data_IF_015401289199
#
_entry.id   IF_015401289199
#
_cell.length_a   1.000
_cell.length_b   1.000
_cell.length_c   1.000
_cell.angle_alpha   90.00
_cell.angle_beta   90.00
_cell.angle_gamma   90.00
#
_symmetry.space_group_name_H-M   'P 1'
#
loop_
_entity.id
_entity.type
_entity.pdbx_description
1 polymer ?
#
# COMPACT_ATOMS: atom_id res chain seq x y z
N UNK A 1 -25.95 -2.52 -59.96
CA UNK A 1 -25.32 -3.45 -60.11
C UNK A 1 -24.38 -3.72 -58.19
N UNK A 2 -25.52 -4.07 -57.63
CA UNK A 2 -25.22 -5.70 -56.47
C UNK A 2 -23.50 -5.26 -56.16
N UNK A 3 -23.35 -5.73 -54.80
CA UNK A 3 -24.35 -6.46 -53.58
C UNK A 3 -23.27 -6.55 -52.59
N UNK A 4 -23.03 -5.81 -51.48
CA UNK A 4 -22.48 -6.37 -50.45
C UNK A 4 -23.12 -6.15 -49.13
N UNK A 5 -23.88 -6.81 -48.47
CA UNK A 5 -24.88 -6.99 -47.57
C UNK A 5 -24.51 -8.18 -46.68
N UNK A 6 -24.71 -8.53 -45.63
CA UNK A 6 -24.58 -8.91 -44.04
C UNK A 6 -23.63 -8.77 -42.95
N UNK A 7 -23.57 -8.16 -41.84
CA UNK A 7 -24.94 -8.01 -40.94
C UNK A 7 -24.67 -9.54 -39.64
N UNK A 8 -24.37 -8.98 -38.11
CA UNK A 8 -24.33 -9.90 -37.39
C UNK A 8 -25.30 -10.85 -37.14
N UNK A 9 -25.15 -11.90 -36.47
CA UNK A 9 -25.71 -12.86 -35.53
C UNK A 9 -24.76 -14.01 -34.99
N UNK A 10 -24.63 -13.77 -33.70
CA UNK A 10 -25.98 -13.90 -32.54
C UNK A 10 -26.18 -15.63 -32.68
N UNK A 11 -24.85 -16.48 -31.76
CA UNK A 11 -25.11 -18.00 -31.58
C UNK A 11 -26.05 -17.96 -30.30
N UNK A 12 -27.18 -18.69 -31.27
CA UNK A 12 -28.47 -18.95 -30.22
C UNK A 12 -27.89 -20.54 -29.58
N UNK A 13 -28.20 -21.06 -28.40
CA UNK A 13 -27.93 -22.11 -27.47
C UNK A 13 -29.32 -22.69 -27.61
N UNK A 14 -29.38 -24.18 -28.19
CA UNK A 14 -30.85 -25.11 -28.15
C UNK A 14 -29.85 -26.19 -27.28
N UNK A 15 -30.90 -25.63 -25.80
CA UNK A 15 -31.48 -27.13 -24.66
C UNK A 15 -32.10 -27.87 -25.83
N UNK A 16 -31.84 -28.92 -25.42
CA UNK A 16 -33.42 -29.78 -25.62
C UNK A 16 -32.77 -31.37 -24.93
N UNK A 17 -33.50 -32.44 -23.66
CA UNK A 17 -33.45 -33.51 -23.03
C UNK A 17 -33.20 -35.03 -23.90
N UNK A 18 -32.80 -35.53 -23.24
CA UNK A 18 -33.58 -36.65 -22.44
C UNK A 18 -33.12 -37.54 -21.37
N UNK A 19 -34.10 -38.00 -20.27
CA UNK A 19 -34.10 -38.92 -19.96
C UNK A 19 -33.61 -40.71 -20.51
N UNK A 20 -33.47 -41.25 -19.90
CA UNK A 20 -33.44 -42.29 -18.41
C UNK A 20 -32.35 -43.46 -18.56
N UNK A 21 -32.31 -43.88 -17.67
CA UNK A 21 -32.21 -45.29 -17.48
C UNK A 21 -31.00 -45.86 -16.57
N UNK A 22 -31.51 -45.94 -15.35
CA UNK A 22 -29.95 -46.48 -14.05
C UNK A 22 -29.88 -48.09 -14.65
N UNK A 23 -28.93 -48.95 -14.67
CA UNK A 23 -28.51 -50.30 -14.96
C UNK A 23 -27.36 -50.37 -14.02
N UNK A 24 -27.36 -51.09 -13.03
CA UNK A 24 -26.78 -51.37 -12.05
C UNK A 24 -26.34 -52.81 -12.53
N UNK A 25 -24.91 -52.17 -12.51
CA UNK A 25 -23.78 -53.58 -12.48
C UNK A 25 -22.48 -53.27 -12.28
N UNK A 26 -22.31 -54.15 -10.65
CA UNK A 26 -21.46 -54.19 -10.12
C UNK A 26 -20.00 -54.51 -10.30
N UNK A 27 -18.84 -53.97 -10.99
CA UNK A 27 -17.47 -54.32 -10.84
C UNK A 27 -16.88 -53.98 -9.90
N UNK A 28 -16.13 -54.72 -8.79
CA UNK A 28 -15.35 -53.84 -8.46
C UNK A 28 -13.93 -53.60 -8.82
N UNK A 29 -13.54 -52.81 -9.48
CA UNK A 29 -12.20 -52.02 -9.20
C UNK A 29 -11.92 -51.36 -7.96
N UNK A 30 -11.09 -52.40 -7.26
CA UNK A 30 -9.99 -51.91 -6.25
C UNK A 30 -9.09 -50.54 -7.12
N UNK A 31 -9.87 -49.32 -6.79
CA UNK A 31 -8.59 -48.38 -6.77
C UNK A 31 -7.51 -48.11 -5.68
N UNK A 32 -6.84 -48.85 -6.49
CA UNK A 32 -5.25 -48.69 -5.14
C UNK A 32 -5.17 -47.28 -4.66
N UNK A 33 -5.50 -46.65 -3.27
CA UNK A 33 -4.88 -45.40 -3.17
C UNK A 33 -3.48 -45.40 -2.96
N UNK A 34 -3.17 -44.30 -3.90
CA UNK A 34 -1.54 -44.00 -3.97
C UNK A 34 -0.81 -44.05 -2.33
N UNK A 35 -0.05 -44.60 -2.09
CA UNK A 35 0.74 -44.62 -0.86
C UNK A 35 0.95 -43.22 -0.46
N UNK A 36 0.25 -42.61 0.52
CA UNK A 36 0.90 -41.33 1.19
C UNK A 36 2.08 -41.66 1.65
N UNK A 37 3.19 -40.91 0.41
CA UNK A 37 4.15 -40.44 1.26
C UNK A 37 3.67 -39.07 1.94
N UNK A 38 5.03 -39.16 3.20
CA UNK A 38 4.92 -37.89 4.12
C UNK A 38 5.87 -37.09 3.39
N UNK A 39 5.52 -36.07 2.67
CA UNK A 39 5.89 -35.11 2.20
C UNK A 39 6.13 -34.14 3.29
N UNK A 40 7.15 -34.42 4.16
CA UNK A 40 7.65 -32.58 5.20
C UNK A 40 8.29 -32.33 4.17
N UNK A 41 6.94 -31.21 3.26
CA UNK A 41 7.47 -29.91 3.27
C UNK A 41 7.48 -28.59 4.65
N UNK A 42 8.00 -28.91 5.23
CA UNK A 42 8.50 -28.34 6.13
C UNK A 42 9.66 -27.00 5.21
N UNK A 43 8.98 -26.64 4.07
CA UNK A 43 9.27 -25.25 3.86
C UNK A 43 9.35 -24.49 4.72
N UNK A 44 10.17 -24.20 5.79
CA UNK A 44 9.48 -23.00 6.83
C UNK A 44 10.50 -22.11 5.33
N UNK A 45 9.47 -21.55 5.07
CA UNK A 45 10.08 -20.61 4.10
C UNK A 45 10.74 -19.24 4.85
N UNK A 46 11.96 -18.92 5.08
CA UNK A 46 12.73 -18.20 5.59
C UNK A 46 12.00 -16.81 4.94
N UNK A 47 10.98 -16.14 5.72
CA UNK A 47 10.40 -14.86 5.72
C UNK A 47 11.93 -13.99 5.67
N UNK A 48 12.47 -13.55 4.19
CA UNK A 48 13.46 -12.73 4.00
C UNK A 48 13.21 -11.33 4.75
N UNK A 49 13.45 -10.98 5.83
CA UNK A 49 13.07 -9.45 6.49
C UNK A 49 13.62 -8.58 5.56
N UNK A 50 12.73 -8.51 4.90
CA UNK A 50 12.98 -6.55 4.06
C UNK A 50 13.72 -5.58 5.21
N UNK A 51 14.85 -5.01 4.47
CA UNK A 51 15.03 -3.25 5.40
C UNK A 51 14.12 -2.47 5.39
N UNK A 52 14.16 -1.75 6.73
CA UNK A 52 12.94 -0.98 7.52
C UNK A 52 12.16 0.11 6.24
N UNK A 53 13.97 0.96 5.85
CA UNK A 53 13.31 1.89 4.67
C UNK A 53 12.71 1.16 3.53
N UNK A 54 13.01 -0.13 3.17
CA UNK A 54 11.75 -0.72 2.39
C UNK A 54 10.49 -0.88 2.21
N UNK A 55 10.67 -1.83 3.68
CA UNK A 55 9.01 -1.54 4.28
C UNK A 55 7.97 -0.40 4.32
N UNK A 56 8.72 0.49 4.79
CA UNK A 56 8.18 2.27 4.99
C UNK A 56 8.10 2.56 3.48
N UNK A 57 8.70 2.43 2.50
CA UNK A 57 8.69 3.19 1.62
C UNK A 57 7.55 2.14 0.62
N UNK A 58 7.48 0.84 0.88
CA UNK A 58 5.99 -0.22 -0.08
C UNK A 58 4.84 0.55 0.92
N UNK A 59 5.24 0.78 1.94
CA UNK A 59 3.96 0.85 2.78
C UNK A 59 3.56 2.79 2.41
N UNK A 60 4.21 3.78 2.43
CA UNK A 60 3.81 5.29 1.53
C UNK A 60 3.25 5.01 0.40
N UNK A 61 3.99 4.02 -0.15
CA UNK A 61 3.33 3.34 -1.85
C UNK A 61 2.07 3.34 -2.36
N UNK A 62 1.72 2.09 -1.58
CA UNK A 62 0.22 1.84 -1.26
C UNK A 62 -0.54 2.27 -0.72
N UNK A 63 -0.14 3.57 0.24
CA UNK A 63 -1.21 4.20 0.56
C UNK A 63 -1.64 5.80 -0.23
N UNK A 64 -0.16 6.06 -0.99
CA UNK A 64 -0.21 7.36 -1.92
C UNK A 64 -0.73 7.00 -3.38
N UNK A 65 -1.01 5.92 -4.09
CA UNK A 65 -1.36 5.26 -5.14
C UNK A 65 -2.79 5.09 -5.18
N UNK A 66 -3.49 4.77 -3.60
CA UNK A 66 -4.99 4.88 -3.55
C UNK A 66 -5.08 6.20 -3.44
N UNK A 67 -4.28 7.08 -2.58
CA UNK A 67 -4.74 8.57 -1.95
C UNK A 67 -5.20 9.54 -2.86
N UNK A 68 -4.78 9.01 -4.55
CA UNK A 68 -5.32 10.20 -5.44
C UNK A 68 -6.75 10.00 -5.73
N UNK A 69 -6.99 8.54 -5.46
CA UNK A 69 -9.17 8.28 -5.99
C UNK A 69 -9.88 8.97 -5.26
N UNK A 70 -9.56 9.64 -4.68
CA UNK A 70 -10.86 9.96 -3.69
C UNK A 70 -11.56 9.87 -2.92
N UNK A 71 -11.46 8.15 -3.20
CA UNK A 71 -12.35 7.05 -2.41
C UNK A 71 -11.60 6.31 -1.43
N UNK A 72 -9.87 7.00 -0.93
CA UNK A 72 -9.20 6.87 0.09
C UNK A 72 -10.05 6.73 1.49
N UNK A 73 -10.34 6.10 2.78
CA UNK A 73 -10.96 6.64 3.64
C UNK A 73 -10.43 5.75 4.67
N UNK A 74 -10.94 6.09 5.79
CA UNK A 74 -10.63 5.56 7.30
C UNK A 74 -10.42 3.69 7.14
N UNK A 75 -11.51 3.39 6.25
CA UNK A 75 -11.69 1.54 6.23
C UNK A 75 -10.51 1.07 5.10
N UNK A 76 -10.14 1.70 4.18
CA UNK A 76 -9.28 1.27 3.44
C UNK A 76 -7.92 1.53 3.94
N UNK A 77 -7.84 2.60 4.74
CA UNK A 77 -6.50 2.84 5.60
C UNK A 77 -6.09 1.63 6.67
N UNK A 78 -7.27 1.21 7.72
CA UNK A 78 -6.95 0.01 8.31
C UNK A 78 -6.83 -1.13 7.63
N UNK A 79 -7.73 -1.19 6.75
CA UNK A 79 -7.65 -2.55 6.06
C UNK A 79 -6.07 -3.20 5.00
N UNK A 80 -5.68 -1.81 4.58
CA UNK A 80 -4.37 -1.75 3.99
C UNK A 80 -3.38 -1.66 5.52
N UNK A 81 -3.54 -1.24 6.64
CA UNK A 81 -2.49 -1.43 7.76
C UNK A 81 -2.39 -2.75 8.48
N UNK A 82 -3.92 -3.42 8.10
CA UNK A 82 -3.74 -4.68 9.18
C UNK A 82 -2.95 -5.67 8.17
N UNK A 83 -3.28 -5.60 6.70
CA UNK A 83 -2.41 -5.77 5.39
C UNK A 83 -0.86 -5.98 5.85
N UNK A 84 -0.12 -5.12 6.12
CA UNK A 84 0.94 -4.87 6.57
C UNK A 84 1.42 -5.20 7.96
N UNK A 85 0.57 -5.19 9.03
CA UNK A 85 1.21 -5.85 10.57
C UNK A 85 1.82 -6.83 10.44
N UNK A 86 1.26 -8.10 9.92
CA UNK A 86 1.66 -9.15 9.79
C UNK A 86 3.68 -8.94 9.43
N UNK A 87 4.27 -7.76 8.73
CA UNK A 87 5.82 -8.22 8.02
C UNK A 87 6.24 -6.42 8.54
N UNK A 88 6.03 -5.74 9.17
CA UNK A 88 6.37 -4.36 9.55
C UNK A 88 5.45 -4.17 10.50
N UNK A 89 6.07 -3.38 11.63
CA UNK A 89 5.29 -2.83 13.14
C UNK A 89 4.57 -1.49 12.77
N UNK A 90 3.34 -2.02 12.08
CA UNK A 90 2.67 -0.83 12.11
C UNK A 90 0.87 -0.85 12.14
N UNK A 91 0.56 -0.06 13.05
CA UNK A 91 -0.86 0.18 13.21
C UNK A 91 -2.08 1.30 13.52
N UNK A 92 -3.32 1.28 13.12
CA UNK A 92 -3.96 2.54 13.27
C UNK A 92 -4.04 3.18 14.11
N UNK A 93 -3.59 4.19 14.60
CA UNK A 93 -3.99 5.20 15.54
C UNK A 93 -5.44 5.08 16.05
N UNK A 94 -6.19 4.87 17.05
CA UNK A 94 -7.43 5.15 17.53
C UNK A 94 -7.59 5.36 18.74
N UNK A 95 -8.21 6.77 19.45
CA UNK A 95 -8.40 6.75 20.32
C UNK A 95 -8.96 5.54 21.93
N UNK A 96 -9.82 4.84 21.42
CA UNK A 96 -9.92 3.54 22.08
C UNK A 96 -8.78 1.98 21.69
N UNK A 97 -8.05 2.52 21.41
CA UNK A 97 -6.54 1.22 20.87
C UNK A 97 -5.64 1.79 21.05
N UNK A 98 -4.85 1.82 21.99
CA UNK A 98 -2.92 2.34 21.80
C UNK A 98 -2.15 1.52 21.12
N UNK A 99 -1.77 2.06 19.70
CA UNK A 99 -0.48 1.13 18.81
C UNK A 99 0.89 1.21 20.07
N UNK A 100 1.38 -0.02 20.09
CA UNK A 100 2.77 -0.20 20.55
C UNK A 100 3.91 1.35 20.07
N UNK A 101 4.75 1.56 21.47
CA UNK A 101 5.49 2.57 21.41
C UNK A 101 6.60 2.02 20.40
N UNK A 102 6.61 0.65 19.64
CA UNK A 102 7.72 0.05 18.95
C UNK A 102 6.94 0.14 17.59
N UNK A 103 6.09 0.50 16.99
CA UNK A 103 4.99 0.17 15.57
C UNK A 103 4.94 1.83 15.39
N UNK A 104 4.72 1.82 13.68
CA UNK A 104 4.26 3.05 13.23
C UNK A 104 2.42 3.28 13.52
N UNK A 105 2.17 4.54 13.93
CA UNK A 105 1.21 4.61 14.09
C UNK A 105 0.53 5.23 13.04
N UNK A 106 -0.27 4.79 12.56
CA UNK A 106 -1.34 5.34 10.96
C UNK A 106 -2.60 5.95 11.42
N UNK A 107 -2.66 7.31 10.66
CA UNK A 107 -4.04 8.32 11.19
C UNK A 107 -4.29 8.95 10.08
N UNK A 108 -5.82 9.29 9.73
CA UNK A 108 -6.10 9.49 8.34
C UNK A 108 -6.86 10.77 8.78
N UNK A 109 -6.90 12.01 8.01
CA UNK A 109 -7.59 12.86 8.28
C UNK A 109 -8.28 13.19 6.60
N UNK A 110 -9.48 13.24 6.62
CA UNK A 110 -10.27 13.67 5.39
C UNK A 110 -11.06 15.13 5.58
N UNK A 111 -10.79 16.19 5.08
CA UNK A 111 -11.46 17.05 5.95
C UNK A 111 -12.50 17.68 4.23
N UNK A 112 -13.60 17.76 4.78
CA UNK A 112 -14.55 18.24 3.80
C UNK A 112 -14.50 19.80 3.41
N UNK A 113 -13.68 20.71 4.31
CA UNK A 113 -13.23 21.97 3.58
C UNK A 113 -12.90 22.17 2.62
N UNK A 114 -12.88 23.05 1.71
CA UNK A 114 -11.98 22.92 0.36
C UNK A 114 -10.81 23.82 0.15
N UNK A 115 -10.19 24.04 1.43
CA UNK A 115 -8.49 24.82 1.90
C UNK A 115 -7.96 23.78 2.78
N UNK A 116 -8.60 22.92 3.09
CA UNK A 116 -7.71 22.17 4.01
C UNK A 116 -7.99 20.50 3.28
N UNK A 117 -6.48 20.52 3.40
CA UNK A 117 -5.83 19.22 2.78
C UNK A 117 -6.04 17.83 3.13
N UNK A 118 -5.88 17.07 2.75
CA UNK A 118 -6.38 16.13 3.38
C UNK A 118 -4.81 14.92 3.57
N UNK A 119 -4.85 14.36 4.34
CA UNK A 119 -4.01 13.31 4.75
C UNK A 119 -3.97 12.16 5.59
N UNK A 120 -2.76 11.04 5.17
CA UNK A 120 -2.18 10.30 5.96
C UNK A 120 -1.00 10.54 6.85
N UNK A 121 -1.17 10.66 8.18
CA UNK A 121 -0.10 10.55 8.67
C UNK A 121 0.44 9.86 9.56
N UNK A 122 1.85 9.68 9.77
CA UNK A 122 2.50 8.21 9.91
C UNK A 122 3.62 8.71 11.38
N UNK A 123 3.26 8.35 11.91
CA UNK A 123 3.47 8.84 13.60
C UNK A 123 5.01 7.88 13.01
N UNK A 124 6.16 7.93 13.72
CA UNK A 124 7.54 7.14 13.79
C UNK A 124 8.09 7.14 15.08
N UNK A 125 8.49 6.53 15.65
CA UNK A 125 8.90 5.47 16.90
C UNK A 125 10.44 5.76 16.83
N UNK A 126 11.16 6.13 17.30
CA UNK A 126 12.34 6.47 17.82
C UNK A 126 13.42 5.29 16.88
N UNK A 127 12.99 4.02 17.66
CA UNK A 127 13.82 2.57 17.26
C UNK A 127 13.45 2.21 15.85
N UNK A 128 12.83 3.28 14.94
CA UNK A 128 12.54 2.88 13.97
C UNK A 128 12.78 4.54 12.80
N UNK A 129 12.54 5.44 13.30
CA UNK A 129 13.06 6.52 13.09
C UNK A 129 14.25 6.98 12.34
N UNK A 130 15.36 6.67 13.32
CA UNK A 130 16.99 6.47 13.55
C UNK A 130 17.51 5.74 12.77
N UNK A 131 16.80 4.50 11.90
CA UNK A 131 17.12 3.75 11.19
C UNK A 131 16.60 3.84 9.67
N UNK A 132 15.84 5.09 9.58
CA UNK A 132 15.21 5.79 8.04
C UNK A 132 16.66 6.36 7.52
N UNK A 133 16.89 6.11 6.51
CA UNK A 133 18.18 7.15 5.36
C UNK A 133 16.98 7.64 4.53
N UNK A 134 16.88 8.93 4.94
CA UNK A 134 16.60 9.78 4.19
C UNK A 134 17.08 10.42 2.42
N UNK A 135 18.38 9.18 2.31
CA UNK A 135 18.88 9.19 0.93
C UNK A 135 18.15 8.16 0.24
N UNK A 136 17.38 7.16 0.95
CA UNK A 136 16.64 5.81 0.28
C UNK A 136 15.36 6.65 -0.19
N UNK A 137 15.05 7.37 0.91
CA UNK A 137 13.43 7.87 0.64
C UNK A 137 13.56 8.99 -0.54
N UNK A 138 14.78 9.71 -0.77
CA UNK A 138 14.70 10.43 -1.50
C UNK A 138 15.13 9.60 -3.32
N UNK A 139 15.77 8.95 -3.11
CA UNK A 139 16.47 8.14 -3.97
C UNK A 139 14.80 7.76 -4.78
N UNK A 140 14.12 7.28 -3.91
CA UNK A 140 12.81 6.34 -4.19
C UNK A 140 11.72 7.41 -4.86
N UNK A 141 11.25 8.15 -3.86
CA UNK A 141 10.24 9.22 -4.08
C UNK A 141 10.79 10.41 -5.09
N UNK A 142 12.11 10.70 -5.04
CA UNK A 142 12.51 12.22 -5.79
C UNK A 142 13.13 12.92 -4.95
N UNK A 143 13.37 13.75 -5.76
CA UNK A 143 14.32 14.95 -4.94
C UNK A 143 13.52 16.04 -4.08
N UNK A 144 13.58 16.01 -2.70
CA UNK A 144 13.33 17.17 -1.99
C UNK A 144 13.14 18.54 -2.72
N UNK A 145 11.82 18.87 -2.77
CA UNK A 145 11.59 20.15 -3.32
C UNK A 145 12.32 21.58 -2.39
N UNK A 146 12.77 22.56 -3.37
CA UNK A 146 13.76 23.55 -3.09
C UNK A 146 12.78 24.43 -1.83
N UNK A 147 13.77 24.48 -0.44
CA UNK A 147 12.69 25.54 -0.37
C UNK A 147 12.89 26.99 -0.95
N UNK A 148 11.58 27.84 -0.76
CA UNK A 148 12.03 29.18 -1.08
C UNK A 148 13.10 29.99 -0.36
N UNK A 149 14.05 30.51 -0.62
CA UNK A 149 15.00 31.17 -0.42
C UNK A 149 14.68 32.32 0.83
N UNK A 150 13.47 32.79 0.12
CA UNK A 150 13.28 34.12 0.62
C UNK A 150 12.77 33.95 2.15
N UNK A 151 12.52 32.53 2.73
CA UNK A 151 12.26 32.49 4.17
C UNK A 151 13.08 32.22 4.84
N UNK A 152 13.59 32.34 6.20
CA UNK A 152 14.38 31.94 6.83
C UNK A 152 14.55 30.75 7.23
N UNK A 153 15.58 29.64 7.66
CA UNK A 153 15.44 28.36 7.54
C UNK A 153 14.72 27.62 8.90
N UNK A 154 13.60 26.92 8.91
CA UNK A 154 13.14 26.62 10.10
C UNK A 154 13.85 26.18 11.20
N UNK A 155 13.62 26.61 12.25
CA UNK A 155 13.99 26.48 13.63
C UNK A 155 13.65 24.43 13.87
N UNK A 156 13.89 23.82 13.93
CA UNK A 156 14.35 22.29 14.33
C UNK A 156 12.69 21.98 14.55
N UNK A 157 11.82 21.09 14.62
CA UNK A 157 12.19 19.64 13.39
C UNK A 157 12.17 20.17 11.97
N UNK A 158 13.19 19.41 11.17
CA UNK A 158 13.35 20.56 9.54
C UNK A 158 12.18 19.58 8.84
N UNK A 159 11.23 20.35 8.16
CA UNK A 159 10.31 19.83 7.37
C UNK A 159 10.70 19.79 6.36
N UNK A 160 10.52 18.74 5.42
CA UNK A 160 10.71 18.37 4.06
C UNK A 160 9.66 18.26 3.19
N UNK A 161 9.57 18.81 1.90
CA UNK A 161 8.51 17.93 1.26
C UNK A 161 9.25 17.24 -0.32
N UNK A 162 8.38 16.30 -0.91
CA UNK A 162 9.02 15.83 -1.43
C UNK A 162 7.57 15.44 -2.29
N UNK A 163 7.58 16.04 -3.67
CA UNK A 163 6.40 16.06 -4.99
C UNK A 163 6.07 14.38 -5.13
N UNK A 164 5.40 14.00 -5.29
CA UNK A 164 5.21 12.34 -5.86
C UNK A 164 4.28 12.43 -7.27
N UNK A 165 4.44 13.71 -7.78
CA UNK A 165 4.18 14.27 -9.35
C UNK A 165 4.59 13.14 -10.55
N UNK A 166 5.71 13.13 -10.15
CA UNK A 166 6.41 12.25 -11.02
C UNK A 166 6.93 10.55 -10.93
N UNK A 167 6.57 10.29 -9.74
CA UNK A 167 6.58 9.04 -8.82
C UNK A 167 4.67 8.13 -9.42
N UNK A 168 4.00 8.58 -9.79
CA UNK A 168 2.63 8.15 -9.69
C UNK A 168 2.34 9.38 -11.50
N UNK A 169 2.55 8.60 -12.35
CA UNK A 169 2.19 9.38 -13.90
C UNK A 169 0.74 9.87 -14.23
N UNK A 170 -0.31 9.19 -13.60
CA UNK A 170 -1.26 8.77 -13.72
C UNK A 170 -1.98 10.00 -12.93
N UNK A 171 -1.41 10.46 -11.79
CA UNK A 171 -2.12 11.29 -10.62
C UNK A 171 -2.72 12.39 -10.73
N UNK A 172 -3.94 12.79 -10.54
CA UNK A 172 -4.61 13.78 -10.80
C UNK A 172 -4.94 14.48 -9.77
N UNK A 173 -4.65 15.07 -8.76
CA UNK A 173 -4.29 15.14 -7.79
C UNK A 173 -2.65 15.46 -7.37
N UNK A 174 -2.34 16.74 -6.57
CA UNK A 174 -0.97 16.87 -6.38
C UNK A 174 -0.85 16.74 -4.77
N UNK A 175 -0.33 14.99 -4.78
CA UNK A 175 -0.22 14.26 -3.70
C UNK A 175 1.61 14.54 -3.58
N UNK A 176 2.17 14.91 -1.88
CA UNK A 176 3.15 15.36 -1.97
C UNK A 176 3.32 14.35 -0.16
N UNK A 177 4.70 14.07 -0.04
CA UNK A 177 5.20 13.90 1.21
C UNK A 177 5.56 15.07 1.98
N UNK A 178 5.19 15.19 3.76
CA UNK A 178 5.77 16.18 4.14
C UNK A 178 6.47 15.07 5.36
N UNK A 179 7.74 15.39 5.58
CA UNK A 179 8.31 14.55 6.21
C UNK A 179 8.98 15.57 7.47
N UNK A 180 9.35 15.26 8.73
CA UNK A 180 9.19 16.15 10.00
C UNK A 180 10.48 15.20 10.40
N UNK A 181 11.95 15.77 10.54
CA UNK A 181 12.99 14.88 10.81
C UNK A 181 13.86 16.45 12.25
N UNK A 182 14.55 15.21 13.42
CA UNK A 182 14.85 15.72 14.56
C UNK A 182 16.52 16.54 14.05
N UNK A 183 16.76 16.05 12.51
CA UNK A 183 18.09 16.86 12.45
C UNK A 183 18.07 17.01 10.39
N UNK A 184 19.02 17.57 10.10
CA UNK A 184 19.72 17.69 8.43
C UNK A 184 19.62 16.03 7.96
N UNK A 185 19.03 16.25 7.04
CA UNK A 185 18.86 15.33 5.63
C UNK A 185 20.10 14.26 6.17
N UNK A 186 21.25 14.98 5.88
CA UNK A 186 22.81 14.69 5.71
C UNK A 186 23.40 14.04 7.19
N UNK A 187 22.52 14.82 7.93
CA UNK A 187 23.35 14.10 9.61
C UNK A 187 23.10 12.20 10.03
N UNK A 188 24.14 12.00 11.03
CA UNK A 188 23.96 10.95 11.47
C UNK A 188 23.17 10.47 12.48
N UNK A 189 22.65 11.69 13.09
CA UNK A 189 21.81 11.95 14.55
C UNK A 189 20.39 11.99 14.23
N UNK A 190 20.34 12.35 13.00
CA UNK A 190 18.66 12.58 12.12
C UNK A 190 17.76 11.28 12.52
N UNK A 191 16.85 11.56 13.01
CA UNK A 191 15.41 10.46 12.60
C UNK A 191 14.20 11.82 12.66
N UNK A 192 13.52 10.92 11.83
CA UNK A 192 12.64 10.62 10.95
C UNK A 192 11.47 10.66 12.42
N UNK A 193 10.64 11.14 12.55
CA UNK A 193 9.87 11.36 13.60
C UNK A 193 8.12 11.07 13.00
N UNK A 194 8.12 11.90 11.54
CA UNK A 194 7.09 11.56 11.10
C UNK A 194 6.71 11.96 10.05
N UNK A 195 5.87 11.12 8.72
CA UNK A 195 5.81 11.48 7.18
C UNK A 195 4.20 11.29 7.26
N UNK A 196 3.93 13.10 6.93
CA UNK A 196 2.88 12.54 6.33
C UNK A 196 2.45 12.77 4.21
N UNK A 197 1.81 12.12 4.13
CA UNK A 197 1.17 11.81 3.03
C UNK A 197 0.04 12.99 2.90
N UNK A 198 0.27 14.35 1.87
CA UNK A 198 -0.41 15.33 1.60
C UNK A 198 -1.15 14.93 0.36
N UNK A 199 -2.42 15.28 0.28
CA UNK A 199 -3.18 15.82 -0.94
C UNK A 199 -3.82 16.83 -1.17
N UNK A 200 -3.70 17.25 -1.94
CA UNK A 200 -4.14 18.54 -1.99
C UNK A 200 -5.52 18.88 -2.57
N UNK A 201 -6.57 19.56 -2.47
CA UNK A 201 -8.01 19.41 -3.26
C UNK A 201 -8.07 20.32 -4.23
#
# INVERSE_FOLDING_TARGET
MDDQTKKNRVIKYPCIKMLAVILIAGQSLACKQPKSENIKDSQLTTVVKLPVNDQVIIYIDSIASKFDNQKFNAEQLKLLTDSFSSYFPVGIYKDDHSVPDSSIAADINISSAVDQYDFVNLSIPENIGTKLSFKQLTAHFGPVTPRDTMFPAPKMPFPLIIELKNHFPNQKSHVFLNIQASDSPESITNQISSIKIVRSK
#
